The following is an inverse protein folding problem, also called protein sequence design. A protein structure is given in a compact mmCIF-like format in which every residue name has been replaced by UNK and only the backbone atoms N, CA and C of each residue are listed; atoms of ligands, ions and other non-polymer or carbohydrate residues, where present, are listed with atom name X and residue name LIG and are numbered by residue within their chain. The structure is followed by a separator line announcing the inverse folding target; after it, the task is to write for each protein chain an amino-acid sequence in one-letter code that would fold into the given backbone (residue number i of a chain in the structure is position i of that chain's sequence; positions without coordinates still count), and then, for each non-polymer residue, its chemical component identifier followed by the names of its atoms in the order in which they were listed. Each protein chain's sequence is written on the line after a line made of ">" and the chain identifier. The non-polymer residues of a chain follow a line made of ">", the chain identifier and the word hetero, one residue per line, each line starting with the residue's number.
data_IF_632802235591
#
_entry.id   IF_632802235591
#
_cell.length_a   1.000
_cell.length_b   1.000
_cell.length_c   1.000
_cell.angle_alpha   90.00
_cell.angle_beta   90.00
_cell.angle_gamma   90.00
#
_symmetry.space_group_name_H-M   'P 1'
#
loop_
_entity.id
_entity.type
_entity.pdbx_description
1 polymer ?
#
# COMPACT_ATOMS: atom_id res chain seq x y z
N UNK A 1 -15.47 -11.00 -22.33
CA UNK A 1 -15.96 -10.29 -23.41
C UNK A 1 -15.31 -9.31 -23.62
N UNK A 2 -14.21 -9.43 -24.83
CA UNK A 2 -13.24 -8.47 -25.09
C UNK A 2 -13.73 -7.51 -26.27
N UNK A 3 -14.59 -6.57 -25.91
CA UNK A 3 -15.41 -5.56 -26.51
C UNK A 3 -13.81 -4.38 -27.20
N UNK A 4 -13.89 -4.49 -27.67
CA UNK A 4 -12.83 -3.17 -28.80
C UNK A 4 -13.38 -1.82 -28.59
N UNK A 5 -13.18 -1.07 -27.50
CA UNK A 5 -13.67 0.74 -28.12
C UNK A 5 -12.89 1.41 -28.55
N UNK A 6 -13.19 1.85 -29.49
CA UNK A 6 -12.78 3.24 -30.10
C UNK A 6 -13.98 4.13 -30.50
N UNK A 7 -12.65 5.54 -29.45
CA UNK A 7 -13.28 6.87 -29.43
C UNK A 7 -13.30 7.53 -30.65
N UNK A 8 -14.42 7.94 -31.30
CA UNK A 8 -14.43 9.16 -32.30
C UNK A 8 -14.70 10.81 -31.76
N UNK A 9 -13.99 11.31 -32.27
CA UNK A 9 -13.99 12.97 -32.31
C UNK A 9 -15.17 13.30 -33.08
N UNK A 10 -15.80 13.94 -32.07
CA UNK A 10 -17.46 14.64 -31.81
C UNK A 10 -17.01 16.28 -31.35
N UNK A 11 -17.96 17.02 -32.52
CA UNK A 11 -17.27 18.38 -32.71
C UNK A 11 -18.90 18.26 -31.79
N UNK A 12 -19.04 19.21 -30.43
CA UNK A 12 -19.77 19.68 -30.03
C UNK A 12 -20.44 20.81 -30.25
N UNK A 13 -21.96 21.02 -30.90
CA UNK A 13 -22.48 22.13 -31.40
C UNK A 13 -23.36 22.98 -30.15
N UNK A 14 -23.32 24.32 -30.22
CA UNK A 14 -24.19 24.96 -29.31
C UNK A 14 -25.83 24.81 -30.16
N UNK A 15 -26.83 24.69 -29.40
CA UNK A 15 -27.77 23.99 -29.42
C UNK A 15 -28.47 25.57 -29.65
N UNK A 16 -29.22 25.25 -31.04
CA UNK A 16 -30.23 26.35 -31.70
C UNK A 16 -31.63 26.45 -30.72
N UNK A 17 -32.39 25.96 -30.32
CA UNK A 17 -33.41 26.03 -29.75
C UNK A 17 -33.86 25.61 -28.92
N UNK A 18 -34.36 26.00 -27.67
CA UNK A 18 -35.38 25.44 -26.15
C UNK A 18 -34.73 25.59 -25.18
N UNK A 19 -34.93 24.68 -24.08
CA UNK A 19 -34.27 24.70 -22.83
C UNK A 19 -33.53 23.47 -22.45
N UNK A 20 -31.79 23.39 -21.56
CA UNK A 20 -31.72 22.29 -20.93
C UNK A 20 -32.28 21.58 -19.79
N UNK A 21 -32.12 20.19 -20.21
CA UNK A 21 -32.79 19.49 -19.58
C UNK A 21 -31.99 18.89 -18.15
N UNK A 22 -30.47 19.16 -18.37
CA UNK A 22 -29.54 19.22 -17.32
C UNK A 22 -30.33 19.77 -16.01
N UNK A 23 -30.69 19.32 -15.21
CA UNK A 23 -30.77 20.16 -13.90
C UNK A 23 -29.38 20.44 -13.08
N UNK A 24 -29.34 21.17 -11.90
CA UNK A 24 -27.79 21.22 -11.96
C UNK A 24 -28.17 19.95 -10.15
N UNK A 25 -29.16 18.96 -10.01
CA UNK A 25 -29.15 17.72 -9.30
C UNK A 25 -28.23 17.34 -9.97
N UNK A 26 -28.91 16.74 -11.70
CA UNK A 26 -27.43 16.15 -12.30
C UNK A 26 -26.12 16.09 -12.28
N UNK A 27 -25.40 17.19 -11.95
CA UNK A 27 -24.03 17.17 -11.45
C UNK A 27 -23.80 16.39 -10.37
N UNK A 28 -24.57 16.52 -9.15
CA UNK A 28 -24.57 15.78 -8.03
C UNK A 28 -24.39 14.39 -8.61
N UNK A 29 -25.59 13.49 -9.23
CA UNK A 29 -26.35 12.45 -9.56
C UNK A 29 -24.34 11.97 -9.75
N UNK A 30 -24.34 12.87 -11.13
CA UNK A 30 -23.10 12.17 -11.51
C UNK A 30 -21.95 12.01 -11.08
N UNK A 31 -21.70 12.74 -9.81
CA UNK A 31 -20.59 12.76 -9.39
C UNK A 31 -20.64 11.45 -8.19
N UNK A 32 -22.11 11.59 -7.94
CA UNK A 32 -22.42 10.06 -6.72
C UNK A 32 -22.13 8.62 -7.39
N UNK A 33 -22.24 8.88 -9.04
CA UNK A 33 -22.38 7.84 -9.31
C UNK A 33 -20.93 7.60 -9.71
N UNK A 34 -19.47 8.40 -10.21
CA UNK A 34 -18.70 7.67 -10.36
C UNK A 34 -17.99 7.89 -8.96
N UNK A 35 -18.42 8.30 -7.93
CA UNK A 35 -17.35 7.99 -6.50
C UNK A 35 -18.21 6.13 -6.24
N UNK A 36 -19.47 6.19 -6.48
CA UNK A 36 -19.69 4.55 -6.28
C UNK A 36 -19.07 3.40 -7.36
N UNK A 37 -18.68 4.47 -8.24
CA UNK A 37 -18.70 2.97 -9.80
C UNK A 37 -16.78 3.12 -9.16
N UNK A 38 -15.98 4.38 -8.33
CA UNK A 38 -14.84 4.04 -7.90
C UNK A 38 -14.68 3.27 -6.74
N UNK A 39 -15.72 3.06 -5.89
CA UNK A 39 -16.00 2.33 -4.47
C UNK A 39 -15.69 1.02 -4.97
N UNK A 40 -16.85 0.31 -5.71
CA UNK A 40 -16.58 -0.62 -6.12
C UNK A 40 -16.08 -1.18 -7.56
N UNK A 41 -15.21 -0.55 -7.58
CA UNK A 41 -13.99 -1.13 -8.73
C UNK A 41 -12.67 -1.49 -8.02
N UNK A 42 -12.38 -3.20 -8.34
CA UNK A 42 -11.65 -4.17 -8.19
C UNK A 42 -10.27 -3.38 -7.17
N UNK A 43 -9.85 -2.52 -8.35
CA UNK A 43 -8.65 -1.60 -7.98
C UNK A 43 -8.97 -1.16 -6.75
N UNK A 44 -9.48 -0.35 -6.60
CA UNK A 44 -10.28 0.51 -5.19
C UNK A 44 -10.37 -0.34 -3.70
N UNK A 45 -10.58 -1.36 -4.04
CA UNK A 45 -11.34 -2.61 -3.16
C UNK A 45 -10.27 -3.58 -2.99
N UNK A 46 -9.21 -3.81 -3.75
CA UNK A 46 -7.57 -4.40 -3.53
C UNK A 46 -6.91 -2.95 -2.53
N UNK A 47 -6.96 -1.89 -2.72
CA UNK A 47 -6.12 -1.14 -2.13
C UNK A 47 -6.40 -1.28 -0.34
N UNK A 48 -8.08 -0.97 -0.94
CA UNK A 48 -8.64 -1.22 0.73
C UNK A 48 -7.78 -2.30 1.71
N UNK A 49 -7.94 -3.23 1.02
CA UNK A 49 -7.65 -4.77 1.58
C UNK A 49 -6.01 -5.00 1.98
N UNK A 50 -5.18 -4.07 0.89
CA UNK A 50 -3.99 -3.75 1.42
C UNK A 50 -3.73 -2.66 2.48
N UNK A 51 -4.13 -1.99 2.55
CA UNK A 51 -4.24 -0.96 3.82
C UNK A 51 -4.55 -1.71 4.91
N UNK A 52 -5.69 -2.56 4.75
CA UNK A 52 -6.34 -3.44 6.29
C UNK A 52 -4.73 -3.85 6.82
N UNK A 53 -4.52 -4.70 5.52
CA UNK A 53 -2.64 -5.48 5.85
C UNK A 53 -2.34 -5.18 6.20
N UNK A 54 -1.93 -4.08 5.60
CA UNK A 54 -0.41 -3.07 6.34
C UNK A 54 -0.83 -2.46 7.68
N UNK A 55 -2.37 -2.05 8.01
CA UNK A 55 -2.72 -2.20 9.96
C UNK A 55 -2.51 -3.09 10.87
N UNK A 56 -2.91 -4.15 9.97
CA UNK A 56 -2.77 -5.74 11.06
C UNK A 56 -1.19 -5.52 10.95
N UNK A 57 -0.52 -5.65 10.06
CA UNK A 57 1.66 -5.78 10.31
C UNK A 57 1.70 -4.82 11.34
N UNK A 58 1.40 -3.95 11.22
CA UNK A 58 2.03 -2.31 11.96
C UNK A 58 1.55 -3.00 13.42
N UNK A 59 0.41 -3.44 13.77
CA UNK A 59 -0.14 -3.74 15.22
C UNK A 59 0.56 -5.50 15.39
N UNK A 60 0.94 -6.06 14.27
CA UNK A 60 1.77 -7.04 14.61
C UNK A 60 3.02 -7.10 15.11
N UNK A 61 3.66 -5.76 14.71
CA UNK A 61 4.84 -5.73 14.69
C UNK A 61 5.19 -5.27 15.95
N UNK A 62 4.22 -3.60 16.54
CA UNK A 62 4.20 -3.34 17.67
C UNK A 62 4.47 -4.11 19.06
N UNK A 63 2.92 -5.27 18.97
CA UNK A 63 2.82 -6.22 19.70
C UNK A 63 3.74 -6.84 19.95
N UNK A 64 4.38 -7.84 19.24
CA UNK A 64 5.78 -8.62 18.93
C UNK A 64 6.51 -7.94 18.91
N UNK A 65 7.06 -6.91 19.29
CA UNK A 65 8.26 -5.57 19.43
C UNK A 65 8.28 -6.02 20.60
N UNK A 66 7.01 -5.50 21.49
CA UNK A 66 6.83 -5.73 22.94
C UNK A 66 7.23 -7.00 23.71
N UNK A 67 6.49 -7.60 23.21
CA UNK A 67 6.28 -9.66 23.59
C UNK A 67 7.89 -9.75 24.20
N UNK A 68 8.93 -9.78 22.99
CA UNK A 68 10.10 -9.86 22.22
C UNK A 68 11.01 -9.05 23.62
N UNK A 69 11.11 -7.55 23.61
CA UNK A 69 11.39 -7.13 25.09
C UNK A 69 11.20 -7.74 26.34
N UNK A 70 10.08 -8.24 26.64
CA UNK A 70 9.75 -8.45 27.92
C UNK A 70 10.20 -10.24 27.85
N UNK A 71 10.32 -10.76 27.03
CA UNK A 71 11.46 -12.01 27.04
C UNK A 71 12.37 -12.12 27.40
N UNK A 72 12.94 -11.15 26.60
CA UNK A 72 14.69 -10.99 25.92
C UNK A 72 15.37 -10.11 26.78
N UNK A 73 15.26 -9.06 27.15
CA UNK A 73 16.02 -7.36 27.86
C UNK A 73 15.37 -7.89 29.56
N UNK A 74 16.84 -8.34 29.82
CA UNK A 74 16.82 -8.65 31.46
C UNK A 74 17.45 -7.28 31.75
N UNK A 75 17.79 -6.61 33.03
CA UNK A 75 18.58 -5.59 33.48
C UNK A 75 20.12 -5.28 33.23
N UNK A 76 21.18 -6.15 33.19
CA UNK A 76 22.07 -6.70 32.48
C UNK A 76 22.87 -6.64 31.11
N UNK A 77 21.60 -6.75 30.40
CA UNK A 77 21.58 -6.40 28.92
C UNK A 77 22.30 -5.78 27.88
N UNK A 78 22.73 -5.24 26.87
CA UNK A 78 23.24 -4.69 26.29
C UNK A 78 21.30 -4.20 25.47
N UNK A 79 20.89 -3.17 25.81
CA UNK A 79 19.92 -2.50 25.47
C UNK A 79 19.93 -2.49 24.19
N UNK A 80 20.87 -1.57 24.01
CA UNK A 80 20.31 -1.24 22.48
C UNK A 80 20.79 -2.12 21.23
N UNK A 81 21.38 -3.30 20.85
CA UNK A 81 21.65 -4.13 20.20
C UNK A 81 20.30 -4.94 20.37
N UNK A 82 19.79 -5.43 21.62
CA UNK A 82 18.80 -6.18 21.67
C UNK A 82 17.59 -5.75 21.76
N UNK A 83 17.14 -4.61 21.64
CA UNK A 83 16.30 -3.51 21.29
C UNK A 83 15.95 -3.85 19.55
N UNK A 84 17.29 -3.43 18.85
CA UNK A 84 17.63 -3.68 17.51
C UNK A 84 16.95 -5.28 17.26
N UNK A 85 17.57 -6.13 17.77
CA UNK A 85 16.99 -7.60 16.91
C UNK A 85 15.64 -7.49 17.31
N UNK A 86 14.84 -7.12 19.04
CA UNK A 86 13.33 -7.62 19.12
C UNK A 86 12.39 -6.98 18.15
N UNK A 87 12.88 -5.31 17.46
CA UNK A 87 12.79 -4.97 16.16
C UNK A 87 12.66 -5.45 15.20
N UNK A 88 13.41 -6.03 14.93
CA UNK A 88 14.30 -6.76 13.49
C UNK A 88 12.89 -8.54 13.42
N UNK A 89 12.98 -9.23 14.35
CA UNK A 89 12.14 -10.31 14.64
C UNK A 89 10.68 -9.99 14.49
N UNK A 90 10.18 -9.01 15.12
CA UNK A 90 8.93 -8.63 14.94
C UNK A 90 8.26 -7.76 13.46
N UNK A 91 9.44 -7.45 12.80
CA UNK A 91 9.24 -6.72 12.15
C UNK A 91 9.22 -7.81 10.71
N UNK A 92 10.05 -8.85 10.87
CA UNK A 92 9.85 -10.23 10.15
C UNK A 92 8.35 -10.92 10.30
N UNK A 93 8.10 -11.00 11.21
CA UNK A 93 6.69 -11.35 11.45
C UNK A 93 5.73 -10.62 10.90
N UNK A 94 5.85 -9.55 10.96
CA UNK A 94 4.63 -8.42 10.59
C UNK A 94 4.74 -8.94 9.10
N UNK A 95 5.89 -8.57 8.19
CA UNK A 95 6.77 -8.69 6.98
C UNK A 95 5.43 -10.69 6.05
N UNK A 96 5.63 -11.41 6.99
CA UNK A 96 5.38 -12.73 7.15
C UNK A 96 4.00 -12.83 6.94
N UNK A 97 3.77 -12.17 8.03
CA UNK A 97 1.58 -12.03 8.46
C UNK A 97 1.03 -11.28 6.66
N UNK A 98 1.53 -9.62 6.38
CA UNK A 98 1.89 -9.22 5.57
C UNK A 98 1.54 -10.01 4.10
N UNK A 99 2.80 -10.92 4.23
CA UNK A 99 2.75 -11.88 2.98
C UNK A 99 1.24 -12.35 2.84
N UNK A 100 1.41 -13.14 3.82
CA UNK A 100 0.21 -14.41 3.62
C UNK A 100 -1.41 -14.03 3.90
N UNK A 101 -1.74 -12.95 4.20
CA UNK A 101 -3.04 -11.72 3.98
C UNK A 101 -3.21 -11.12 2.68
N UNK A 102 -2.25 -10.50 1.95
CA UNK A 102 -2.14 -10.48 0.90
C UNK A 102 -2.56 -11.45 -0.28
N UNK A 103 -1.46 -12.70 0.05
CA UNK A 103 -1.77 -13.51 -0.92
C UNK A 103 -3.17 -14.23 -1.30
N UNK A 104 -3.70 -14.60 0.43
CA UNK A 104 -5.14 -14.82 0.45
C UNK A 104 -6.52 -14.01 0.31
N UNK A 105 -6.23 -12.97 0.68
CA UNK A 105 -7.24 -12.06 0.64
C UNK A 105 -7.29 -10.93 -0.24
N UNK A 106 -5.97 -10.01 -0.21
CA UNK A 106 -5.69 -8.49 -1.47
C UNK A 106 -5.26 -9.16 -2.72
N UNK A 107 -5.02 -9.80 -2.58
CA UNK A 107 -4.63 -10.62 -4.28
C UNK A 107 -5.32 -12.33 -4.61
N UNK A 108 -6.38 -12.80 -4.20
CA UNK A 108 -7.14 -13.69 -4.20
C UNK A 108 -7.04 -14.07 -5.08
N UNK A 109 -7.36 -13.52 -5.99
CA UNK A 109 -7.94 -13.22 -7.46
C UNK A 109 -6.39 -14.06 -8.46
N UNK A 110 -4.82 -13.31 -7.87
CA UNK A 110 -4.44 -13.64 -8.39
C UNK A 110 -3.76 -14.61 -7.83
N UNK A 111 -3.86 -15.20 -6.75
CA UNK A 111 -3.16 -16.05 -6.01
C UNK A 111 -2.33 -17.00 -6.15
N UNK A 112 -1.10 -17.20 -5.80
CA UNK A 112 0.34 -17.60 -5.28
C UNK A 112 0.42 -19.15 -4.86
N UNK A 113 -0.14 -20.21 -5.83
CA UNK A 113 -0.12 -22.01 -5.32
C UNK A 113 1.04 -22.56 -5.63
N UNK A 114 2.11 -22.27 -6.06
CA UNK A 114 2.91 -23.16 -6.27
C UNK A 114 4.34 -22.49 -5.62
N UNK A 115 4.98 -23.82 -4.48
CA UNK A 115 5.38 -23.07 -3.55
C UNK A 115 7.10 -23.00 -3.64
N UNK A 116 7.08 -23.02 -4.87
CA UNK A 116 8.92 -22.52 -5.64
C UNK A 116 8.72 -20.90 -5.63
N UNK A 117 7.49 -20.85 -6.41
CA UNK A 117 7.19 -19.28 -6.72
C UNK A 117 6.37 -18.33 -5.72
N UNK A 118 5.96 -19.11 -4.73
CA UNK A 118 5.48 -18.61 -2.96
C UNK A 118 7.19 -18.03 -2.55
N UNK A 119 7.90 -18.82 -2.45
CA UNK A 119 9.24 -18.35 -2.08
C UNK A 119 10.39 -17.76 -2.47
N UNK A 120 10.41 -17.71 -3.69
CA UNK A 120 10.89 -16.39 -4.53
C UNK A 120 9.99 -15.35 -4.87
N UNK A 121 8.57 -14.84 -4.53
CA UNK A 121 8.24 -14.15 -4.81
C UNK A 121 7.97 -13.62 -2.94
N UNK A 122 7.94 -14.34 -2.39
CA UNK A 122 8.49 -13.89 -0.77
C UNK A 122 9.47 -13.17 -0.20
N UNK A 123 11.04 -14.18 -0.78
CA UNK A 123 12.38 -12.94 -0.91
C UNK A 123 11.95 -11.46 -1.79
N UNK A 124 11.36 -11.93 -2.89
CA UNK A 124 11.20 -10.63 -3.69
C UNK A 124 10.38 -9.60 -2.51
N UNK A 125 9.18 -10.24 -2.13
CA UNK A 125 8.81 -9.00 -1.16
C UNK A 125 9.21 -8.23 0.18
N UNK A 126 10.29 -9.38 0.84
CA UNK A 126 10.94 -8.34 1.80
C UNK A 126 12.07 -7.53 1.20
N UNK A 127 12.89 -8.22 0.25
CA UNK A 127 13.40 -7.96 -0.34
C UNK A 127 12.92 -5.64 -0.77
N UNK A 128 12.14 -5.68 -1.14
CA UNK A 128 11.22 -5.03 -1.62
C UNK A 128 11.01 -3.83 -0.39
N UNK A 129 10.15 -4.62 0.69
CA UNK A 129 9.90 -3.81 1.59
C UNK A 129 10.64 -3.56 2.80
N UNK A 130 12.18 -3.52 2.58
CA UNK A 130 13.40 -3.22 3.09
C UNK A 130 14.02 -1.88 2.54
N UNK A 131 13.40 -1.62 1.24
CA UNK A 131 13.90 -0.66 0.11
C UNK A 131 12.75 0.52 -0.06
N UNK A 132 11.52 -0.13 -0.09
CA UNK A 132 10.34 1.20 0.25
C UNK A 132 9.98 1.30 1.58
N UNK A 133 10.25 0.70 2.74
CA UNK A 133 9.71 1.09 3.71
C UNK A 133 10.99 1.34 4.57
N UNK A 134 11.79 0.95 4.52
CA UNK A 134 13.55 1.88 5.11
C UNK A 134 14.03 2.48 4.87
N UNK A 135 14.57 2.12 3.27
CA UNK A 135 15.76 2.78 2.33
C UNK A 135 15.47 3.87 1.89
N UNK A 136 14.34 4.12 0.99
CA UNK A 136 13.56 4.83 0.37
C UNK A 136 13.23 6.35 1.46
N UNK A 137 12.29 5.82 2.71
CA UNK A 137 12.07 6.71 3.56
C UNK A 137 12.96 7.71 4.42
N UNK A 138 13.90 6.88 4.52
CA UNK A 138 15.31 7.28 5.22
C UNK A 138 16.09 8.45 4.86
N UNK A 139 16.50 7.74 3.18
CA UNK A 139 16.82 8.29 2.75
C UNK A 139 15.90 10.22 2.18
N UNK A 140 14.82 10.29 2.00
CA UNK A 140 14.02 11.09 2.04
C UNK A 140 14.22 12.18 3.30
N UNK A 141 13.86 11.38 4.55
CA UNK A 141 13.89 11.66 5.28
C UNK A 141 15.24 12.81 5.99
N UNK A 142 16.53 12.15 5.45
CA UNK A 142 17.60 12.78 5.76
C UNK A 142 17.68 13.74 4.70
N UNK A 143 17.27 13.86 3.72
CA UNK A 143 17.03 14.75 2.55
C UNK A 143 16.25 16.33 3.16
N UNK A 144 15.46 15.90 3.83
CA UNK A 144 14.50 17.03 4.31
C UNK A 144 14.87 17.74 5.65
N UNK A 145 15.31 16.88 6.25
CA UNK A 145 16.53 17.57 7.33
C UNK A 145 17.72 18.19 6.92
N UNK A 146 18.14 18.14 6.26
CA UNK A 146 19.44 18.82 5.82
C UNK A 146 18.88 19.87 4.96
N UNK A 147 17.43 19.82 4.10
CA UNK A 147 17.70 21.33 3.39
C UNK A 147 16.28 21.97 4.09
N UNK A 148 15.68 21.57 5.35
CA UNK A 148 14.58 22.23 6.34
C UNK A 148 14.55 22.18 7.65
N UNK A 149 15.51 22.08 8.33
CA UNK A 149 15.60 21.46 8.96
C UNK A 149 15.11 20.40 10.07
N UNK A 150 15.14 20.18 11.40
CA UNK A 150 14.41 19.00 12.15
C UNK A 150 13.57 18.81 12.00
N UNK A 151 12.55 18.47 11.88
CA UNK A 151 10.92 18.07 11.71
C UNK A 151 10.72 16.59 11.06
N UNK A 152 11.06 15.75 12.19
CA UNK A 152 10.96 14.12 11.86
C UNK A 152 9.98 13.74 11.97
N UNK A 153 8.93 14.12 12.59
CA UNK A 153 7.95 13.30 12.83
C UNK A 153 6.61 13.90 11.47
N UNK A 154 6.95 14.81 11.16
CA UNK A 154 6.17 15.83 10.09
C UNK A 154 6.99 14.48 8.15
N UNK A 155 8.39 14.97 8.84
CA UNK A 155 9.01 13.78 7.35
C UNK A 155 8.51 12.26 7.42
N UNK A 156 8.11 11.71 8.68
CA UNK A 156 7.81 10.32 8.75
C UNK A 156 6.36 10.09 8.13
N UNK A 157 5.68 10.91 8.92
CA UNK A 157 4.46 11.07 7.62
C UNK A 157 4.30 11.27 6.34
N UNK A 158 5.21 12.23 6.01
CA UNK A 158 5.43 12.80 4.54
C UNK A 158 5.86 10.98 3.61
N UNK A 159 7.09 10.51 4.42
CA UNK A 159 7.45 9.67 3.65
C UNK A 159 6.53 8.16 3.70
N UNK A 160 6.08 7.63 4.76
CA UNK A 160 5.14 7.24 5.28
C UNK A 160 3.87 6.64 4.01
N UNK A 161 3.17 8.24 3.78
CA UNK A 161 2.06 7.70 3.41
C UNK A 161 2.06 8.48 1.15
N UNK A 162 3.00 9.68 0.96
CA UNK A 162 3.97 10.04 0.26
C UNK A 162 4.61 9.14 -0.70
N UNK A 163 4.99 8.19 0.30
CA UNK A 163 6.12 7.42 -0.53
C UNK A 163 6.34 6.08 -0.34
N UNK A 164 6.55 5.24 1.02
CA UNK A 164 5.78 4.13 1.37
C UNK A 164 4.70 3.34 0.73
N UNK A 165 3.54 3.78 1.16
CA UNK A 165 2.53 3.44 1.18
C UNK A 165 2.30 3.17 -1.02
N UNK A 166 2.36 4.22 -1.60
CA UNK A 166 2.31 4.39 -2.71
C UNK A 166 3.26 2.87 -3.84
N UNK A 167 4.49 3.47 -3.14
CA UNK A 167 5.46 2.51 -3.54
C UNK A 167 5.42 0.49 -3.54
N UNK A 168 4.68 0.58 -2.27
CA UNK A 168 4.60 -1.03 -1.49
C UNK A 168 3.48 -1.54 -2.59
N UNK A 169 2.54 -0.28 -2.64
CA UNK A 169 1.35 -0.61 -3.48
C UNK A 169 1.28 -0.75 -5.31
N UNK A 170 2.73 -0.09 -5.94
CA UNK A 170 3.28 0.00 -7.27
C UNK A 170 3.74 -1.61 -7.01
N UNK A 171 4.55 -2.31 -6.08
CA UNK A 171 5.69 -3.44 -6.33
C UNK A 171 4.50 -4.27 -6.63
N UNK A 172 3.54 -4.49 -5.49
CA UNK A 172 2.94 -5.49 -5.15
C UNK A 172 1.86 -5.90 -6.26
N UNK A 173 0.99 -4.57 -6.63
CA UNK A 173 0.01 -5.19 -7.90
C UNK A 173 0.90 -5.25 -9.12
N UNK A 174 2.17 -4.73 -9.64
CA UNK A 174 3.19 -5.16 -10.81
C UNK A 174 3.70 -5.70 -10.91
N UNK A 175 4.78 -6.02 -9.88
CA UNK A 175 5.51 -7.00 -9.61
C UNK A 175 5.35 -8.16 -9.14
N UNK A 176 4.81 -8.21 -7.61
CA UNK A 176 4.57 -9.75 -6.91
C UNK A 176 3.80 -10.16 -7.31
N UNK A 177 2.03 -9.79 -7.31
CA UNK A 177 0.82 -10.41 -8.09
C UNK A 177 0.45 -9.82 -9.47
N UNK A 178 1.49 -10.19 -10.11
CA UNK A 178 0.90 -9.62 -11.82
C UNK A 178 -0.15 -10.30 -12.22
N UNK A 179 -1.38 -9.64 -12.80
CA UNK A 179 -2.01 -10.36 -13.60
C UNK A 179 -2.00 -10.96 -14.43
N UNK A 180 -2.10 -12.40 -14.76
CA UNK A 180 -2.24 -13.48 -15.74
C UNK A 180 -3.00 -12.43 -17.21
N UNK A 181 -2.23 -12.40 -18.32
CA UNK A 181 -2.88 -11.83 -19.12
C UNK A 181 -3.69 -13.15 -19.72
#
# INVERSE_FOLDING_TARGET
>A
MGAKFKEIPLEFKVRDAGESKIEPQTAKDILIVALKLRWFDDFTQKFLKFAVVGGIGFIINVLGAKIFKNIFIRPDSNLSLLNGLCNAAASELAIISNFIWNNLWTFAKEKITSVNVLFSKFLTFNLSSIVTGIIIPSVCIAIFTSLFGDYLFLYQVIAIFGLTIPLNWFVYNKLIWKKKK
#
